data_IF_329664731212
#
_entry.id   IF_329664731212
#
_cell.length_a   1.000
_cell.length_b   1.000
_cell.length_c   1.000
_cell.angle_alpha   90.00
_cell.angle_beta   90.00
_cell.angle_gamma   90.00
#
_symmetry.space_group_name_H-M   'P 1'
#
loop_
_entity.id
_entity.type
_entity.pdbx_description
1 polymer ?
#
# COMPACT_ATOMS: atom_id res chain seq x y z
N UNK A 1 -59.05 -35.68 -9.12
CA UNK A 1 -58.04 -35.08 -8.30
C UNK A 1 -58.59 -34.28 -8.44
N UNK A 2 -58.98 -32.94 -7.21
CA UNK A 2 -59.44 -31.67 -7.34
C UNK A 2 -58.83 -30.69 -7.44
N UNK A 3 -59.09 -29.93 -8.54
CA UNK A 3 -58.38 -28.93 -9.45
C UNK A 3 -57.77 -27.89 -8.23
N UNK A 4 -58.50 -27.65 -7.21
CA UNK A 4 -57.62 -26.64 -6.11
C UNK A 4 -56.61 -27.61 -5.71
N UNK A 5 -56.52 -29.21 -5.00
CA UNK A 5 -55.78 -29.18 -4.80
C UNK A 5 -54.44 -29.41 -5.55
N UNK A 6 -54.61 -29.69 -6.94
CA UNK A 6 -53.36 -29.30 -7.88
C UNK A 6 -52.79 -27.89 -8.01
N UNK A 7 -53.42 -26.53 -7.97
CA UNK A 7 -53.57 -25.55 -7.79
C UNK A 7 -52.30 -25.19 -6.50
N UNK A 8 -52.77 -25.61 -5.49
CA UNK A 8 -52.10 -26.01 -4.15
C UNK A 8 -50.70 -26.69 -4.71
N UNK A 9 -50.25 -27.35 -5.14
CA UNK A 9 -49.03 -28.22 -5.25
C UNK A 9 -48.34 -27.57 -5.98
N UNK A 10 -48.72 -26.55 -7.19
CA UNK A 10 -48.44 -26.10 -8.00
C UNK A 10 -47.92 -24.66 -7.41
N UNK A 11 -47.89 -23.63 -6.48
CA UNK A 11 -48.22 -22.77 -5.28
C UNK A 11 -47.03 -23.66 -4.64
N UNK A 12 -46.60 -24.29 -4.13
CA UNK A 12 -45.66 -25.00 -3.33
C UNK A 12 -44.75 -25.24 -3.97
N UNK A 13 -44.59 -26.13 -5.35
CA UNK A 13 -43.03 -26.37 -6.08
C UNK A 13 -43.20 -24.99 -6.79
N UNK A 14 -43.41 -24.04 -7.03
CA UNK A 14 -42.95 -22.46 -7.43
C UNK A 14 -42.13 -21.83 -6.06
N UNK A 15 -42.68 -21.97 -4.75
CA UNK A 15 -42.22 -21.38 -3.85
C UNK A 15 -40.91 -21.66 -3.32
N UNK A 16 -40.92 -23.28 -3.31
CA UNK A 16 -39.27 -24.17 -3.56
C UNK A 16 -38.65 -23.84 -4.67
N UNK A 17 -39.13 -23.79 -5.93
CA UNK A 17 -38.17 -23.32 -6.75
C UNK A 17 -37.33 -21.62 -6.71
N UNK A 18 -37.83 -20.78 -5.83
CA UNK A 18 -37.75 -19.55 -5.70
C UNK A 18 -36.52 -19.31 -4.32
N UNK A 19 -37.38 -20.30 -3.70
CA UNK A 19 -36.33 -20.31 -2.16
C UNK A 19 -34.84 -21.01 -2.90
N UNK A 20 -34.63 -21.91 -3.84
CA UNK A 20 -33.67 -22.75 -4.14
C UNK A 20 -32.68 -21.27 -5.09
N UNK A 21 -33.36 -20.45 -5.82
CA UNK A 21 -32.73 -19.78 -6.91
C UNK A 21 -32.59 -18.64 -5.52
N UNK A 22 -33.35 -18.32 -4.62
CA UNK A 22 -32.61 -17.23 -3.65
C UNK A 22 -31.24 -17.56 -3.13
N UNK A 23 -31.23 -18.89 -2.96
CA UNK A 23 -30.13 -19.35 -2.05
C UNK A 23 -28.92 -19.22 -3.18
N UNK A 24 -28.96 -20.04 -4.26
CA UNK A 24 -28.22 -19.80 -5.61
C UNK A 24 -27.43 -17.91 -5.57
N UNK A 25 -28.64 -17.37 -5.44
CA UNK A 25 -28.14 -16.37 -5.73
C UNK A 25 -27.43 -15.67 -4.75
N UNK A 26 -27.45 -15.57 -3.62
CA UNK A 26 -27.19 -15.84 -2.20
C UNK A 26 -25.56 -15.75 -2.48
N UNK A 27 -25.17 -17.04 -2.77
CA UNK A 27 -24.36 -17.88 -2.72
C UNK A 27 -23.12 -16.99 -4.15
N UNK A 28 -23.70 -16.64 -5.25
CA UNK A 28 -23.05 -16.15 -5.88
C UNK A 28 -22.69 -14.82 -5.47
N UNK A 29 -23.38 -13.50 -5.04
CA UNK A 29 -23.19 -12.40 -4.41
C UNK A 29 -21.79 -12.57 -3.09
N UNK A 30 -22.19 -13.20 -2.85
CA UNK A 30 -21.34 -13.83 -1.61
C UNK A 30 -19.57 -13.75 -2.28
N UNK A 31 -19.94 -15.14 -3.45
CA UNK A 31 -18.38 -14.97 -4.10
C UNK A 31 -17.82 -13.92 -4.85
N UNK A 32 -18.42 -13.19 -5.34
CA UNK A 32 -18.28 -11.55 -6.11
C UNK A 32 -17.79 -10.99 -4.92
N UNK A 33 -18.46 -10.58 -4.02
CA UNK A 33 -18.24 -9.64 -2.98
C UNK A 33 -16.40 -10.40 -2.31
N UNK A 34 -16.27 -11.41 -2.11
CA UNK A 34 -14.95 -12.14 -1.79
C UNK A 34 -13.85 -11.60 -2.80
N UNK A 35 -14.23 -11.56 -3.84
CA UNK A 35 -13.39 -11.43 -5.30
C UNK A 35 -12.81 -9.94 -5.33
N UNK A 36 -14.24 -9.33 -5.14
CA UNK A 36 -13.89 -7.81 -4.98
C UNK A 36 -13.28 -7.28 -3.97
N UNK A 37 -13.53 -7.82 -2.56
CA UNK A 37 -12.32 -7.93 -1.37
C UNK A 37 -10.65 -8.25 -1.66
N UNK A 38 -10.82 -9.22 -2.39
CA UNK A 38 -9.28 -9.89 -2.67
C UNK A 38 -8.54 -8.54 -3.67
N UNK A 39 -9.06 -8.18 -4.43
CA UNK A 39 -8.73 -7.68 -5.79
C UNK A 39 -8.45 -6.42 -4.92
N UNK A 40 -9.28 -5.71 -4.52
CA UNK A 40 -8.78 -4.29 -3.41
C UNK A 40 -7.55 -4.61 -2.39
N UNK A 41 -7.61 -5.96 -1.99
CA UNK A 41 -6.47 -6.35 -1.08
C UNK A 41 -4.81 -6.64 -1.71
N UNK A 42 -5.35 -7.01 -3.02
CA UNK A 42 -4.18 -7.02 -3.89
C UNK A 42 -3.68 -5.58 -4.42
N UNK A 43 -4.37 -4.76 -4.60
CA UNK A 43 -3.94 -3.30 -5.14
C UNK A 43 -3.19 -2.58 -3.58
N UNK A 44 -3.65 -2.89 -2.58
CA UNK A 44 -3.49 -2.31 -1.24
C UNK A 44 -1.94 -2.80 -1.10
N UNK A 45 -1.39 -4.31 -1.56
CA UNK A 45 -0.24 -4.74 -0.79
C UNK A 45 0.67 -4.11 -1.89
N UNK A 46 0.39 -3.67 -2.74
CA UNK A 46 1.33 -3.12 -4.13
C UNK A 46 1.39 -1.82 -3.69
N UNK A 47 0.37 -1.21 -3.19
CA UNK A 47 0.64 0.31 -3.04
C UNK A 47 1.18 1.20 -1.33
N UNK A 48 1.87 0.10 -0.46
CA UNK A 48 2.10 0.17 0.61
C UNK A 48 3.60 0.15 0.38
N UNK A 49 3.84 -0.63 -0.03
CA UNK A 49 5.56 -0.08 -0.35
C UNK A 49 5.79 0.78 -0.93
N UNK A 50 5.08 1.15 -2.36
CA UNK A 50 5.86 2.55 -2.92
C UNK A 50 5.36 3.76 -2.22
N UNK A 51 4.10 3.90 -1.13
CA UNK A 51 4.03 4.70 -0.34
C UNK A 51 5.81 4.69 0.77
N UNK A 52 6.01 3.58 1.28
CA UNK A 52 7.37 3.97 2.22
C UNK A 52 8.40 4.13 1.51
N UNK A 53 8.77 3.62 -0.04
CA UNK A 53 10.27 4.21 -0.51
C UNK A 53 9.39 6.00 -0.97
N UNK A 54 8.62 6.60 -0.71
CA UNK A 54 8.27 8.29 -1.42
C UNK A 54 8.62 8.48 0.07
N UNK A 55 8.10 8.13 1.06
CA UNK A 55 8.44 8.68 2.56
C UNK A 55 10.02 8.67 2.52
N UNK A 56 10.55 7.28 2.72
CA UNK A 56 11.94 7.49 3.11
C UNK A 56 12.74 8.07 2.00
N UNK A 57 12.75 7.93 0.98
CA UNK A 57 13.53 8.81 0.03
C UNK A 57 13.43 10.55 0.05
N UNK A 58 11.93 11.07 0.18
CA UNK A 58 11.59 12.30 0.18
C UNK A 58 12.71 12.68 2.00
N UNK A 59 12.44 11.63 3.03
CA UNK A 59 13.43 12.22 4.03
C UNK A 59 14.86 12.01 3.72
N UNK A 60 15.43 10.98 3.11
CA UNK A 60 16.46 11.21 2.63
C UNK A 60 16.95 12.47 1.77
N UNK A 61 15.99 12.80 0.99
CA UNK A 61 17.11 13.79 -0.08
C UNK A 61 16.61 15.60 0.93
N UNK A 62 15.58 15.21 1.77
CA UNK A 62 15.33 16.70 2.97
C UNK A 62 16.67 16.42 3.86
N UNK A 63 17.34 15.36 4.47
CA UNK A 63 18.57 15.16 5.06
C UNK A 63 19.94 15.58 4.37
N UNK A 64 19.57 15.09 3.13
CA UNK A 64 20.98 15.37 2.38
C UNK A 64 20.79 16.92 2.14
N UNK A 65 19.80 18.04 2.20
CA UNK A 65 19.85 19.24 1.68
C UNK A 65 20.03 20.30 2.85
N UNK A 66 19.66 19.79 4.08
CA UNK A 66 19.66 20.56 5.07
C UNK A 66 21.27 21.06 5.79
N UNK A 67 21.53 22.22 6.38
CA UNK A 67 22.84 22.79 6.42
C UNK A 67 23.23 21.75 8.14
N UNK A 68 22.42 21.81 8.68
CA UNK A 68 22.63 21.47 10.47
C UNK A 68 22.48 20.21 10.48
N UNK A 69 23.76 20.23 11.40
CA UNK A 69 23.79 18.09 11.62
C UNK A 69 22.87 17.26 12.46
N UNK A 70 21.67 18.39 13.55
CA UNK A 70 21.27 18.32 14.50
C UNK A 70 19.59 17.58 13.38
N UNK A 71 19.32 18.41 12.96
CA UNK A 71 18.08 18.31 12.29
C UNK A 71 18.17 17.06 11.04
N UNK A 72 19.44 16.74 10.36
CA UNK A 72 19.96 15.88 9.69
C UNK A 72 19.70 14.40 10.38
N UNK A 73 20.20 14.56 11.52
CA UNK A 73 19.90 13.36 12.66
C UNK A 73 18.68 12.46 12.88
N UNK A 74 18.00 13.76 12.90
CA UNK A 74 16.53 13.57 13.24
C UNK A 74 15.78 12.59 12.05
N UNK A 75 16.03 13.55 10.85
CA UNK A 75 15.52 13.01 9.85
C UNK A 75 15.59 11.59 9.11
N UNK A 76 17.12 11.64 9.65
CA UNK A 76 17.55 9.43 9.27
C UNK A 76 16.99 8.77 10.29
N UNK A 77 16.90 9.51 11.88
CA UNK A 77 16.17 8.17 12.78
C UNK A 77 15.21 8.51 12.50
N UNK A 78 14.42 9.54 12.14
CA UNK A 78 12.50 8.89 11.28
C UNK A 78 12.74 7.83 10.50
N UNK A 79 13.66 8.28 9.34
CA UNK A 79 13.51 7.11 8.27
C UNK A 79 13.92 6.20 8.83
N UNK A 80 14.78 5.84 9.57
CA UNK A 80 15.03 4.60 10.52
C UNK A 80 13.92 4.10 10.40
N UNK A 81 13.00 4.53 11.67
CA UNK A 81 11.81 4.34 12.60
C UNK A 81 10.76 3.88 11.34
N UNK A 82 10.48 5.11 10.52
CA UNK A 82 9.52 4.57 9.62
C UNK A 82 9.83 3.22 8.81
N UNK A 83 10.85 2.64 7.99
CA UNK A 83 11.39 1.53 7.64
C UNK A 83 11.08 0.23 8.44
N UNK A 84 11.67 0.40 9.98
CA UNK A 84 11.17 -0.42 10.95
C UNK A 84 9.70 -0.90 11.40
N UNK A 85 8.91 0.23 11.38
CA UNK A 85 7.08 0.19 11.38
C UNK A 85 6.73 -0.36 10.28
N UNK A 86 7.34 -0.53 8.89
CA UNK A 86 7.19 -1.13 7.53
C UNK A 86 6.87 -2.14 7.86
N UNK A 87 7.57 -3.18 8.47
CA UNK A 87 7.67 -4.63 8.31
C UNK A 87 6.66 -5.15 9.04
N UNK A 88 6.39 -4.99 10.34
CA UNK A 88 5.09 -5.35 10.67
C UNK A 88 3.58 -4.99 10.14
N UNK A 89 3.87 -4.09 9.50
CA UNK A 89 2.53 -3.92 8.29
C UNK A 89 2.42 -4.94 7.59
N UNK A 90 3.81 -4.82 6.70
CA UNK A 90 3.54 -5.65 5.38
C UNK A 90 3.28 -7.39 5.88
N UNK A 91 3.95 -7.65 7.26
CA UNK A 91 3.41 -9.11 7.82
C UNK A 91 1.94 -9.12 7.99
N UNK A 92 1.33 -8.17 8.51
CA UNK A 92 0.21 -7.78 8.66
C UNK A 92 -0.97 -8.05 7.24
N UNK A 93 -0.32 -7.39 6.84
CA UNK A 93 -1.18 -7.49 5.34
C UNK A 93 -0.88 -8.99 4.58
N UNK A 94 0.38 -9.63 4.50
CA UNK A 94 0.45 -10.95 4.17
C UNK A 94 -0.85 -11.92 4.44
N UNK A 95 -0.87 -11.43 6.08
CA UNK A 95 -1.54 -12.34 7.02
C UNK A 95 -3.24 -11.73 6.72
N UNK A 96 -3.67 -10.92 6.14
CA UNK A 96 -5.11 -10.72 5.84
C UNK A 96 -5.27 -11.71 4.01
N UNK A 97 -4.24 -11.48 4.10
CA UNK A 97 -4.83 -12.14 2.00
C UNK A 97 -4.75 -13.52 2.58
N UNK A 98 -3.77 -14.42 3.63
CA UNK A 98 -3.88 -15.52 3.79
C UNK A 98 -5.14 -15.93 4.45
N UNK A 99 -5.87 -15.32 4.96
CA UNK A 99 -7.01 -15.35 6.39
C UNK A 99 -8.41 -15.57 4.86
N UNK A 100 -8.35 -14.63 4.13
CA UNK A 100 -9.59 -13.97 2.85
C UNK A 100 -9.28 -14.95 1.49
N UNK A 101 -8.03 -15.94 1.46
CA UNK A 101 -7.82 -16.82 0.89
C UNK A 101 -8.21 -18.24 1.21
N UNK A 102 -7.99 -18.47 2.69
CA UNK A 102 -8.63 -19.77 3.17
C UNK A 102 -9.94 -19.84 3.65
N UNK A 103 -10.46 -18.55 3.52
CA UNK A 103 -12.01 -18.24 3.52
C UNK A 103 -12.62 -19.00 2.01
N UNK A 104 -11.78 -18.77 1.25
CA UNK A 104 -12.33 -18.97 -0.42
C UNK A 104 -12.21 -20.22 -0.66
N UNK A 105 -11.22 -21.34 -0.02
CA UNK A 105 -10.66 -22.77 -0.06
C UNK A 105 -11.22 -23.25 0.66
N UNK A 106 -11.90 -23.02 1.95
CA UNK A 106 -13.15 -23.96 2.45
C UNK A 106 -14.00 -23.75 1.76
N UNK A 107 -14.48 -22.74 1.04
CA UNK A 107 -16.27 -22.70 0.18
C UNK A 107 -15.48 -24.04 -0.99
N UNK A 108 -14.32 -23.20 -1.21
CA UNK A 108 -14.35 -24.66 -2.96
C UNK A 108 -13.70 -26.08 -2.30
N UNK A 109 -14.02 -26.00 -1.12
CA UNK A 109 -13.45 -27.78 -0.42
C UNK A 109 -11.93 -28.07 -1.24
N UNK A 110 -11.48 -27.28 -1.46
CA UNK A 110 -9.61 -27.59 -2.01
C UNK A 110 -8.47 -27.17 -0.61
N UNK A 111 -7.37 -27.36 -0.60
CA UNK A 111 -6.48 -27.92 0.32
C UNK A 111 -5.33 -26.70 -0.63
N UNK A 112 -5.10 -25.63 0.32
CA UNK A 112 -4.03 -24.58 0.13
C UNK A 112 -2.73 -25.23 -0.44
N UNK A 113 -2.42 -24.59 -1.81
CA UNK A 113 -0.41 -24.59 -2.18
C UNK A 113 -0.13 -23.63 -1.21
N UNK A 114 0.93 -24.21 -0.24
CA UNK A 114 1.87 -23.89 0.53
C UNK A 114 2.08 -22.44 0.08
N UNK A 115 1.74 -20.96 0.53
CA UNK A 115 2.06 -19.98 0.02
C UNK A 115 3.50 -19.37 0.43
N UNK A 116 4.35 -19.09 -0.58
CA UNK A 116 5.32 -18.88 -0.33
C UNK A 116 5.63 -17.45 0.46
N UNK A 117 7.04 -17.34 1.34
CA UNK A 117 6.71 -16.14 2.18
C UNK A 117 8.12 -15.03 1.48
N UNK A 118 8.39 -15.80 0.40
CA UNK A 118 9.36 -14.88 -0.64
C UNK A 118 9.54 -13.01 -0.49
N UNK A 119 8.40 -12.88 -0.96
CA UNK A 119 8.04 -11.47 -1.55
C UNK A 119 8.15 -10.60 0.20
N UNK A 120 7.92 -10.91 1.33
CA UNK A 120 7.58 -10.92 2.44
C UNK A 120 9.41 -10.17 3.12
N UNK A 121 10.38 -11.72 2.91
CA UNK A 121 11.28 -12.13 3.24
C UNK A 121 12.21 -10.98 2.69
N UNK A 122 12.13 -10.71 1.05
CA UNK A 122 12.23 -9.92 0.57
C UNK A 122 12.21 -8.39 0.63
N UNK A 123 10.93 -8.10 1.06
CA UNK A 123 10.64 -6.61 1.48
C UNK A 123 11.28 -6.48 3.07
N UNK A 124 11.57 -7.33 3.82
CA UNK A 124 11.88 -7.01 4.99
C UNK A 124 13.33 -6.90 4.90
N UNK A 125 14.04 -8.08 4.20
CA UNK A 125 15.14 -7.52 4.42
C UNK A 125 15.44 -6.33 3.73
N UNK A 126 15.16 -5.42 2.55
CA UNK A 126 15.32 -4.16 2.18
C UNK A 126 15.08 -3.32 3.27
N UNK A 127 13.87 -3.55 4.01
CA UNK A 127 13.51 -2.61 4.92
C UNK A 127 14.53 -2.18 6.14
N UNK A 128 15.15 -3.56 6.47
CA UNK A 128 16.55 -3.55 7.57
C UNK A 128 17.72 -2.78 6.93
N UNK A 129 17.76 -3.06 5.37
CA UNK A 129 18.86 -2.72 5.12
C UNK A 129 18.96 -1.06 5.15
N UNK A 130 17.63 -0.68 4.51
CA UNK A 130 17.60 0.76 4.78
C UNK A 130 17.69 1.09 6.11
N UNK A 131 16.56 0.60 6.91
CA UNK A 131 17.05 1.18 8.54
C UNK A 131 18.30 0.90 9.08
N UNK A 132 19.48 0.09 8.66
CA UNK A 132 20.76 -0.37 9.33
C UNK A 132 21.29 1.02 8.36
N UNK A 133 21.41 0.97 6.87
CA UNK A 133 22.17 2.66 5.96
C UNK A 133 21.82 3.85 7.02
N UNK A 134 20.71 4.11 7.28
CA UNK A 134 19.68 5.47 8.23
C UNK A 134 20.66 5.88 9.21
N UNK A 135 20.70 4.75 9.92
CA UNK A 135 21.34 4.69 11.52
C UNK A 135 22.97 4.73 11.56
N UNK A 136 23.43 3.97 10.38
CA UNK A 136 24.99 4.50 9.96
C UNK A 136 25.21 5.76 9.72
N UNK A 137 24.25 6.13 8.69
CA UNK A 137 24.43 7.77 8.18
C UNK A 137 24.63 8.49 9.23
N UNK A 138 23.43 8.47 10.16
CA UNK A 138 23.23 9.31 11.38
C UNK A 138 24.66 9.06 12.30
N UNK A 139 25.05 8.00 12.56
CA UNK A 139 26.54 8.22 13.61
C UNK A 139 27.63 8.89 12.16
N UNK A 140 27.71 8.89 11.02
CA UNK A 140 28.71 9.25 10.55
C UNK A 140 28.84 10.59 9.82
N UNK A 141 27.75 11.75 10.38
CA UNK A 141 27.34 12.73 9.55
C UNK A 141 29.21 13.68 9.30
N UNK A 142 29.57 12.99 10.05
CA UNK A 142 30.89 14.18 9.89
C UNK A 142 31.91 13.39 8.63
N UNK A 143 32.14 12.06 7.91
CA UNK A 143 32.18 12.09 7.04
C UNK A 143 30.97 12.53 5.52
N UNK A 144 30.12 12.58 5.53
CA UNK A 144 29.25 12.86 4.53
C UNK A 144 28.98 14.17 4.22
N UNK A 145 29.54 15.14 5.54
CA UNK A 145 30.00 16.68 5.37
C UNK A 145 31.27 17.20 4.68
N UNK A 146 31.96 16.15 4.38
CA UNK A 146 33.58 16.32 3.44
C UNK A 146 33.42 16.64 1.91
N UNK A 147 32.51 14.96 1.82
CA UNK A 147 32.62 15.19 -0.02
C UNK A 147 31.64 15.90 -0.40
N UNK A 148 30.12 16.70 0.46
CA UNK A 148 28.94 17.49 -0.38
C UNK A 148 30.22 18.84 -0.52
N UNK A 149 30.82 19.03 -0.19
CA UNK A 149 31.36 20.84 -0.10
C UNK A 149 32.24 21.23 -1.56
N UNK A 150 32.24 20.04 -2.58
CA UNK A 150 32.80 19.64 -4.10
C UNK A 150 31.09 20.27 -4.85
N UNK A 151 29.87 20.14 -4.63
CA UNK A 151 29.13 20.14 -5.50
C UNK A 151 28.32 22.16 -5.86
N UNK A 152 29.50 22.58 -6.55
CA UNK A 152 28.92 23.50 -7.52
C UNK A 152 27.76 24.69 -6.70
N UNK A 153 28.45 25.87 -6.64
CA UNK A 153 27.99 27.04 -6.91
C UNK A 153 27.50 27.71 -7.98
N UNK A 154 26.14 27.22 -7.85
CA UNK A 154 25.25 27.70 -9.38
C UNK A 154 24.80 28.59 -8.72
N UNK A 155 25.69 30.60 -9.23
CA UNK A 155 24.97 30.87 -9.27
C UNK A 155 23.21 32.11 -9.81
N UNK A 156 22.84 31.63 -9.17
CA UNK A 156 21.41 32.21 -9.63
C UNK A 156 21.42 34.10 -10.41
N UNK A 157 20.90 33.97 -10.96
CA UNK A 157 21.36 34.98 -11.53
C UNK A 157 19.44 36.06 -12.19
N UNK A 158 18.88 36.27 -10.77
CA UNK A 158 17.90 36.89 -10.98
C UNK A 158 17.70 37.76 -12.23
N UNK A 159 17.05 37.31 -13.07
CA UNK A 159 16.40 38.21 -14.05
C UNK A 159 15.02 38.16 -13.74
N UNK A 160 15.06 39.43 -13.48
CA UNK A 160 12.90 39.63 -12.47
C UNK A 160 12.77 40.63 -13.58
N UNK A 161 12.48 40.33 -14.82
CA UNK A 161 11.74 41.26 -16.18
C UNK A 161 10.66 42.00 -15.34
N UNK A 162 10.59 43.30 -14.93
CA UNK A 162 9.45 44.07 -14.41
C UNK A 162 8.71 44.17 -15.80
N UNK A 163 7.84 43.64 -16.44
CA UNK A 163 7.06 44.38 -17.19
C UNK A 163 5.57 45.54 -16.88
N UNK A 164 6.46 46.63 -17.49
CA UNK A 164 5.80 47.99 -17.06
C UNK A 164 4.82 47.61 -17.98
N UNK A 165 3.54 47.73 -17.92
CA UNK A 165 2.17 47.82 -18.33
C UNK A 165 2.19 49.42 -18.27
N UNK A 166 2.21 50.22 -19.13
CA UNK A 166 1.74 51.63 -19.51
C UNK A 166 0.37 51.70 -19.89
N UNK A 167 -0.80 52.23 -18.83
CA UNK A 167 -1.89 52.28 -20.05
C UNK A 167 -2.06 53.99 -20.02
N UNK A 168 -2.28 53.54 -21.51
CA UNK A 168 -2.42 54.53 -22.33
C UNK A 168 -3.65 55.37 -22.02
N UNK A 169 -3.74 56.43 -21.12
CA UNK A 169 -4.88 57.42 -20.97
C UNK A 169 -4.77 58.69 -21.45
N UNK A 170 -5.11 59.30 -22.97
CA UNK A 170 -5.99 59.91 -23.69
C UNK A 170 -6.00 59.32 -25.02
#
# INVERSE_FOLDING_TARGET
MNDSAFEAIKHENAKELEQIKWQFKKEELSYCEAGLHLRSLNQQLWQVPSLVIAITGGIWYGAATISGDSPKVLALFFAAAVNILTIPIIFRLRQLIKKHINHQLLFNHQQDSKGNYTVITCWSLLLITAACFSIASASDIKKFNTENKKAETYTIINYIHFKKTEARSK
#
